data_IF_126451861916
#
_entry.id   IF_126451861916
#
_cell.length_a   1.000
_cell.length_b   1.000
_cell.length_c   1.000
_cell.angle_alpha   90.00
_cell.angle_beta   90.00
_cell.angle_gamma   90.00
#
_symmetry.space_group_name_H-M   'P 1'
#
loop_
_entity.id
_entity.type
_entity.pdbx_description
1 polymer ?
#
# COMPACT_ATOMS: atom_id res chain seq x y z
N UNK A 1 38.18 30.38 -13.06
CA UNK A 1 37.78 29.88 -11.91
C UNK A 1 36.58 30.48 -11.45
N UNK A 2 35.65 31.25 -12.50
CA UNK A 2 34.68 31.60 -12.16
C UNK A 2 33.18 31.22 -12.71
N UNK A 3 33.45 30.36 -13.95
CA UNK A 3 32.15 29.77 -14.41
C UNK A 3 32.12 28.27 -13.81
N UNK A 4 32.69 27.58 -13.21
CA UNK A 4 32.41 26.17 -12.36
C UNK A 4 31.47 26.27 -11.76
N UNK A 5 31.54 27.41 -10.73
CA UNK A 5 30.66 27.81 -9.65
C UNK A 5 29.44 28.34 -9.78
N UNK A 6 29.12 28.72 -11.04
CA UNK A 6 27.50 28.87 -11.35
C UNK A 6 26.99 27.88 -11.77
N UNK A 7 27.87 26.78 -12.31
CA UNK A 7 26.96 25.90 -13.30
C UNK A 7 26.53 24.31 -12.41
N UNK A 8 27.49 24.09 -11.69
CA UNK A 8 27.24 23.44 -9.85
C UNK A 8 26.07 23.93 -9.32
N UNK A 9 25.92 25.61 -8.96
CA UNK A 9 24.79 26.24 -8.67
C UNK A 9 23.64 25.91 -9.59
N UNK A 10 23.59 26.27 -11.07
CA UNK A 10 22.49 25.67 -11.83
C UNK A 10 21.86 24.02 -11.19
N UNK A 11 22.70 23.35 -11.44
CA UNK A 11 22.53 21.55 -11.61
C UNK A 11 22.06 21.28 -9.94
N UNK A 12 23.03 22.45 -9.17
CA UNK A 12 22.28 22.28 -7.41
C UNK A 12 20.77 22.98 -7.13
N UNK A 13 20.97 24.09 -8.32
CA UNK A 13 19.21 24.36 -8.15
C UNK A 13 18.04 23.88 -8.85
N UNK A 14 18.92 23.12 -9.65
CA UNK A 14 17.86 22.17 -10.07
C UNK A 14 17.46 20.52 -9.39
N UNK A 15 18.86 20.48 -8.49
CA UNK A 15 18.26 19.66 -7.62
C UNK A 15 17.03 19.96 -6.66
N UNK A 16 17.65 21.25 -5.99
CA UNK A 16 17.29 21.58 -5.23
C UNK A 16 15.65 22.47 -5.49
N UNK A 17 15.41 22.83 -6.79
CA UNK A 17 14.43 23.18 -7.13
C UNK A 17 12.92 21.23 -7.42
N UNK A 18 13.98 20.76 -7.71
CA UNK A 18 13.45 19.32 -8.16
C UNK A 18 13.31 18.64 -6.33
N UNK A 19 14.13 18.88 -5.61
CA UNK A 19 13.78 18.88 -4.11
C UNK A 19 12.72 19.58 -3.45
N UNK A 20 12.49 20.43 -3.83
CA UNK A 20 11.97 22.13 -3.31
C UNK A 20 10.59 22.03 -3.55
N UNK A 21 9.66 21.66 -4.81
CA UNK A 21 9.19 21.09 -5.56
C UNK A 21 8.23 19.75 -4.77
N UNK A 22 9.36 18.74 -4.56
CA UNK A 22 8.99 17.36 -4.13
C UNK A 22 8.91 17.69 -2.43
N UNK A 23 9.15 19.04 -1.68
CA UNK A 23 9.49 19.17 -0.75
C UNK A 23 10.18 18.55 -0.05
N UNK A 24 10.84 19.06 1.42
CA UNK A 24 12.05 18.29 2.26
C UNK A 24 11.67 17.00 2.53
N UNK A 25 10.21 16.37 2.14
CA UNK A 25 9.68 14.88 2.52
C UNK A 25 10.44 13.53 1.73
N UNK A 26 11.18 13.82 0.33
CA UNK A 26 11.74 12.39 -0.58
C UNK A 26 13.00 12.47 -0.08
N UNK A 27 13.81 12.47 0.76
CA UNK A 27 14.91 11.92 0.82
C UNK A 27 14.81 10.29 0.89
N UNK A 28 15.82 9.58 0.23
CA UNK A 28 16.29 8.01 0.26
C UNK A 28 15.52 7.53 1.30
N UNK A 29 14.91 8.33 2.46
CA UNK A 29 14.49 7.43 3.87
C UNK A 29 12.93 7.76 3.53
N UNK A 30 12.36 7.55 2.50
CA UNK A 30 10.87 7.10 2.04
C UNK A 30 11.00 5.27 2.14
N UNK A 31 10.04 5.03 3.16
CA UNK A 31 10.45 3.42 3.22
C UNK A 31 10.73 2.74 1.99
N UNK A 32 10.60 1.37 1.99
CA UNK A 32 11.09 0.87 0.17
C UNK A 32 9.37 0.48 0.11
N UNK A 33 8.91 0.05 -1.43
CA UNK A 33 8.38 -0.68 -1.44
C UNK A 33 7.88 -1.72 -0.76
N UNK A 34 6.11 -1.75 -0.32
CA UNK A 34 5.71 -2.96 0.02
C UNK A 34 6.02 -4.32 -0.61
N UNK A 35 6.88 -4.58 -0.38
CA UNK A 35 7.60 -5.92 -1.35
C UNK A 35 7.78 -6.96 -0.31
N UNK A 36 7.89 -8.14 0.06
CA UNK A 36 8.28 -8.81 0.61
C UNK A 36 7.80 -10.77 -0.20
N UNK A 37 8.64 -11.42 0.29
CA UNK A 37 8.15 -12.99 -0.36
C UNK A 37 7.14 -12.64 -1.24
N UNK A 38 6.81 -13.24 -1.86
CA UNK A 38 5.58 -13.23 -3.05
C UNK A 38 5.06 -15.05 -2.37
N UNK A 39 3.71 -14.90 -1.61
CA UNK A 39 3.16 -16.00 -1.05
C UNK A 39 1.71 -16.72 -2.33
N UNK A 40 2.18 -17.86 -2.28
CA UNK A 40 0.57 -18.51 -2.66
C UNK A 40 -0.33 -18.61 -1.79
N UNK A 41 -1.56 -19.15 -2.21
CA UNK A 41 -3.05 -19.08 -1.17
C UNK A 41 -2.60 -19.89 0.00
N UNK A 42 -1.56 -21.02 0.00
CA UNK A 42 -1.55 -21.72 0.92
C UNK A 42 -0.51 -21.12 1.90
N UNK A 43 0.20 -20.39 1.56
CA UNK A 43 1.57 -19.59 2.33
C UNK A 43 0.74 -18.59 2.95
N UNK A 44 0.06 -17.98 2.09
CA UNK A 44 -0.94 -16.90 2.66
C UNK A 44 -1.22 -17.35 3.97
N UNK A 45 -2.43 -18.29 4.17
CA UNK A 45 -3.32 -19.30 5.33
C UNK A 45 -2.22 -19.84 6.25
N UNK A 46 -0.79 -20.12 6.02
CA UNK A 46 -0.24 -20.49 6.97
C UNK A 46 0.09 -18.49 7.87
N UNK A 47 0.94 -17.92 6.79
CA UNK A 47 0.85 -16.57 7.23
C UNK A 47 -0.05 -16.01 8.29
N UNK A 48 -1.33 -15.93 7.88
CA UNK A 48 -2.62 -15.49 8.48
C UNK A 48 -2.44 -16.09 10.01
N UNK A 49 -2.09 -17.12 10.36
CA UNK A 49 -1.79 -17.75 11.43
C UNK A 49 -0.83 -17.38 12.24
N UNK A 50 0.53 -17.04 11.61
CA UNK A 50 1.58 -16.98 12.05
C UNK A 50 1.20 -15.65 12.74
N UNK A 51 0.66 -14.57 11.82
CA UNK A 51 0.65 -12.84 11.65
C UNK A 51 -0.72 -12.69 13.46
N UNK A 52 -2.11 -13.87 13.49
CA UNK A 52 -2.84 -14.07 14.45
C UNK A 52 -2.04 -13.77 15.83
N UNK A 53 -1.28 -15.16 15.80
CA UNK A 53 -0.23 -15.23 16.92
C UNK A 53 0.57 -13.83 17.62
N UNK A 54 1.22 -13.15 16.76
CA UNK A 54 2.23 -11.87 17.15
C UNK A 54 1.20 -10.78 17.10
N UNK A 55 0.17 -10.83 16.97
CA UNK A 55 -0.49 -9.69 17.11
C UNK A 55 -0.94 -9.54 18.75
N UNK A 56 -0.45 -8.30 19.23
CA UNK A 56 -1.20 -7.90 20.51
C UNK A 56 -1.81 -6.99 20.66
N UNK A 57 -2.88 -6.80 21.26
CA UNK A 57 -3.87 -5.13 21.16
C UNK A 57 -3.66 -4.37 22.19
N UNK A 58 -3.65 -3.15 21.32
CA UNK A 58 -3.25 -1.87 22.63
C UNK A 58 -4.94 -1.81 23.84
N UNK A 59 -4.51 -1.90 24.84
CA UNK A 59 -5.25 -1.77 25.66
C UNK A 59 -5.95 -0.05 25.39
N UNK A 60 -5.33 0.91 25.04
CA UNK A 60 -5.79 2.19 25.49
C UNK A 60 -6.17 3.33 23.66
N UNK A 61 -7.00 3.49 23.43
CA UNK A 61 -7.32 4.52 22.13
C UNK A 61 -6.15 5.74 22.17
N UNK A 62 -5.64 5.01 20.73
CA UNK A 62 -4.18 5.86 20.03
C UNK A 62 -5.04 7.03 19.22
N UNK A 63 -4.63 8.15 18.74
CA UNK A 63 -5.30 9.02 18.06
C UNK A 63 -5.37 8.27 16.08
N UNK A 64 -5.52 9.07 15.68
CA UNK A 64 -6.13 8.64 13.75
C UNK A 64 -4.63 8.57 13.26
N UNK A 65 -3.98 7.57 12.99
CA UNK A 65 -2.57 8.45 12.33
C UNK A 65 -3.30 8.17 10.51
N UNK A 66 -4.03 7.03 9.94
CA UNK A 66 -4.46 6.76 8.84
C UNK A 66 -5.18 7.68 8.06
N UNK A 67 -5.32 9.15 8.35
CA UNK A 67 -5.71 9.83 7.64
C UNK A 67 -4.65 10.51 7.17
N UNK A 68 -3.80 10.99 8.39
CA UNK A 68 -2.51 11.74 8.32
C UNK A 68 -1.58 11.20 6.88
N UNK A 69 -1.70 9.85 6.79
CA UNK A 69 -0.32 9.24 6.05
C UNK A 69 -1.55 8.96 4.29
N UNK A 70 -2.62 9.37 4.54
CA UNK A 70 -3.57 8.92 3.12
C UNK A 70 -3.29 10.58 2.86
N UNK A 71 -3.31 11.50 3.30
CA UNK A 71 -3.06 12.47 2.81
C UNK A 71 -1.20 13.09 2.39
N UNK A 72 -0.44 12.37 3.28
CA UNK A 72 1.06 12.32 2.98
C UNK A 72 0.76 11.56 1.78
N UNK A 73 0.35 10.41 1.26
CA UNK A 73 0.81 9.15 -0.05
C UNK A 73 -0.08 10.59 -0.79
N UNK A 74 -1.51 11.16 -0.92
CA UNK A 74 -2.00 11.81 -1.67
C UNK A 74 -0.71 13.06 -1.87
N UNK A 75 -0.28 13.82 -1.59
CA UNK A 75 0.74 15.01 -1.62
C UNK A 75 1.80 13.95 -2.20
N UNK A 76 2.18 12.97 -1.87
CA UNK A 76 3.55 12.17 -2.93
C UNK A 76 3.11 11.90 -4.14
N UNK A 77 2.25 11.65 -4.48
CA UNK A 77 2.05 10.78 -5.76
C UNK A 77 1.47 11.95 -7.00
N UNK A 78 0.64 13.29 -5.95
CA UNK A 78 0.30 14.72 -6.97
C UNK A 78 1.87 14.80 -7.22
N UNK A 79 2.65 15.09 -6.21
CA UNK A 79 3.87 15.91 -6.64
C UNK A 79 4.57 15.07 -7.73
N UNK A 80 5.05 13.91 -7.97
CA UNK A 80 5.18 12.90 -8.43
C UNK A 80 4.92 12.76 -9.92
N UNK A 81 3.46 12.88 -9.87
CA UNK A 81 2.93 13.29 -11.21
C UNK A 81 3.04 14.58 -11.65
N UNK A 82 2.99 15.36 -11.45
CA UNK A 82 3.51 16.97 -11.72
C UNK A 82 4.35 16.97 -12.22
N UNK A 83 5.87 16.40 -11.57
CA UNK A 83 7.42 16.54 -11.73
C UNK A 83 7.15 15.81 -13.26
N UNK A 84 6.84 14.49 -13.51
CA UNK A 84 6.56 13.55 -14.62
C UNK A 84 5.85 14.57 -15.76
N UNK A 85 4.90 14.90 -15.73
CA UNK A 85 3.83 15.66 -16.32
C UNK A 85 4.52 17.12 -17.11
N UNK A 86 5.70 17.94 -16.71
CA UNK A 86 6.05 18.99 -16.44
C UNK A 86 7.35 18.61 -17.26
N UNK A 87 8.15 17.45 -17.60
CA UNK A 87 9.11 17.20 -18.20
C UNK A 87 8.75 16.37 -19.63
N UNK A 88 7.77 15.68 -19.22
CA UNK A 88 7.22 14.43 -20.46
C UNK A 88 6.80 15.84 -21.77
N UNK A 89 6.48 17.02 -21.24
CA UNK A 89 6.34 18.65 -22.25
C UNK A 89 7.64 18.79 -22.89
N UNK A 90 8.59 18.45 -22.21
CA UNK A 90 9.98 19.29 -22.75
C UNK A 90 10.71 18.07 -23.52
N UNK A 91 10.08 16.94 -24.30
CA UNK A 91 10.20 15.49 -24.97
C UNK A 91 11.40 14.42 -24.40
N UNK A 92 11.87 14.84 -23.43
CA UNK A 92 12.47 14.19 -22.02
C UNK A 92 11.71 12.57 -22.05
N UNK A 93 12.82 11.32 -21.84
CA UNK A 93 11.71 10.20 -22.25
C UNK A 93 11.38 9.92 -20.65
N UNK A 94 10.30 9.46 -20.22
CA UNK A 94 9.55 9.07 -19.14
C UNK A 94 10.18 7.57 -18.98
N UNK A 95 9.92 7.09 -18.09
CA UNK A 95 10.50 5.35 -17.65
C UNK A 95 8.66 5.14 -18.00
N UNK A 96 9.07 3.84 -18.98
CA UNK A 96 7.23 2.88 -18.92
C UNK A 96 6.65 3.04 -17.96
N UNK A 97 7.17 2.79 -16.29
CA UNK A 97 7.01 2.56 -15.03
C UNK A 97 5.88 4.04 -14.60
N UNK A 98 6.77 5.43 -15.11
CA UNK A 98 6.16 6.30 -15.31
C UNK A 98 5.11 6.80 -16.28
N UNK A 99 5.33 6.15 -17.27
CA UNK A 99 4.23 6.47 -18.28
C UNK A 99 2.58 5.84 -17.60
N UNK A 100 2.66 4.71 -17.27
CA UNK A 100 2.13 4.07 -16.75
C UNK A 100 1.12 4.78 -15.28
N UNK A 101 1.81 5.21 -14.64
CA UNK A 101 1.44 6.11 -13.52
C UNK A 101 0.28 7.26 -14.01
N UNK A 102 1.36 8.44 -14.80
CA UNK A 102 0.24 9.23 -15.71
C UNK A 102 -1.10 8.65 -16.14
N UNK A 103 -0.83 7.66 -17.04
CA UNK A 103 -2.12 7.08 -17.68
C UNK A 103 -3.17 6.86 -17.16
N UNK A 104 -2.78 6.14 -15.67
CA UNK A 104 -3.88 5.96 -14.74
C UNK A 104 -4.05 7.11 -13.71
N UNK A 105 -3.50 8.08 -13.30
CA UNK A 105 -3.61 8.99 -12.48
C UNK A 105 -4.81 9.49 -11.70
N UNK A 106 -5.76 9.38 -13.08
CA UNK A 106 -7.02 9.71 -12.31
C UNK A 106 -8.00 8.74 -11.59
N UNK A 107 -8.01 7.73 -12.28
CA UNK A 107 -8.09 6.81 -11.16
C UNK A 107 -7.34 6.43 -9.62
N UNK A 108 -6.20 7.06 -9.22
CA UNK A 108 -5.55 6.68 -8.20
C UNK A 108 -6.31 7.74 -7.53
N UNK A 109 -6.45 9.28 -8.14
CA UNK A 109 -7.22 10.73 -7.27
C UNK A 109 -8.61 9.78 -7.07
N UNK A 110 -9.53 9.13 -8.09
CA UNK A 110 -10.62 8.69 -7.20
C UNK A 110 -11.01 7.65 -6.10
N UNK A 111 -10.00 6.68 -6.33
CA UNK A 111 -9.74 5.82 -5.47
C UNK A 111 -9.48 6.57 -3.77
N UNK A 112 -8.32 7.72 -4.09
CA UNK A 112 -7.83 8.63 -2.60
C UNK A 112 -9.41 9.95 -2.30
N UNK A 113 -10.03 10.02 -3.42
CA UNK A 113 -11.57 10.55 -2.76
C UNK A 113 -12.13 9.57 -2.18
N UNK A 114 -12.41 8.49 -2.59
CA UNK A 114 -13.59 7.62 -2.10
C UNK A 114 -13.01 7.05 -0.88
N UNK A 115 -11.51 6.69 -0.99
CA UNK A 115 -11.02 6.53 0.65
C UNK A 115 -11.12 7.67 1.76
N UNK A 116 -11.27 8.84 1.06
CA UNK A 116 -11.55 10.02 2.54
C UNK A 116 -12.66 10.12 3.07
N UNK A 117 -13.78 9.43 1.75
CA UNK A 117 -15.69 9.66 1.93
C UNK A 117 -15.75 8.08 3.21
N UNK A 118 -15.03 7.33 3.12
CA UNK A 118 -15.36 5.62 3.63
C UNK A 118 -14.40 6.04 4.98
N UNK A 119 -13.92 6.90 5.24
CA UNK A 119 -12.95 6.85 6.22
C UNK A 119 -12.95 8.27 7.28
N UNK A 120 -14.24 8.25 7.78
CA UNK A 120 -14.33 9.86 8.36
C UNK A 120 -13.75 9.31 9.23
N UNK A 121 -13.37 11.47 10.17
CA UNK A 121 -13.02 10.93 11.21
C UNK A 121 -13.23 10.20 12.85
N UNK A 122 -12.47 9.72 13.35
CA UNK A 122 -12.76 8.48 14.07
C UNK A 122 -13.45 7.26 14.06
N UNK A 123 -13.46 6.89 12.62
CA UNK A 123 -13.55 5.74 12.40
C UNK A 123 -12.63 4.70 12.84
N UNK A 124 -11.47 4.83 12.70
CA UNK A 124 -10.70 4.09 13.72
C UNK A 124 -10.33 3.87 14.40
N UNK A 125 -10.72 4.72 15.10
CA UNK A 125 -10.70 5.08 16.74
C UNK A 125 -11.48 3.80 17.47
N UNK A 126 -12.79 3.57 16.72
CA UNK A 126 -13.14 2.27 17.37
C UNK A 126 -12.48 0.65 17.11
N UNK A 127 -11.50 0.85 16.19
CA UNK A 127 -11.01 -0.16 15.86
C UNK A 127 -10.37 -0.92 16.61
N UNK A 128 -10.33 -1.90 17.13
CA UNK A 128 -8.72 -2.93 18.12
C UNK A 128 -7.16 -2.27 17.05
N UNK A 129 -6.49 -1.88 17.83
CA UNK A 129 -4.66 -1.22 17.22
C UNK A 129 -4.31 -2.00 18.05
N UNK A 130 -2.50 -2.37 18.02
CA UNK A 130 -1.85 -3.34 17.47
C UNK A 130 -1.10 -2.28 18.67
N UNK A 131 -0.37 -2.83 19.92
CA UNK A 131 0.32 -2.43 20.87
C UNK A 131 1.85 -2.36 20.63
N UNK A 132 2.18 -3.66 19.65
CA UNK A 132 3.93 -3.57 19.31
C UNK A 132 4.18 -4.27 17.70
N UNK A 133 4.91 -4.06 17.69
CA UNK A 133 5.37 -4.39 16.00
C UNK A 133 5.55 -3.31 14.73
N UNK A 134 6.17 -3.14 13.54
CA UNK A 134 5.68 -1.44 12.56
C UNK A 134 4.57 -1.39 12.49
N UNK A 135 3.44 -1.70 12.77
CA UNK A 135 2.23 -1.52 12.90
C UNK A 135 1.43 -0.99 14.37
N UNK A 136 2.39 -0.43 14.83
CA UNK A 136 1.92 -0.58 16.69
C UNK A 136 1.36 1.43 16.29
N UNK A 137 0.04 1.31 17.22
CA UNK A 137 -0.66 2.09 17.09
C UNK A 137 -1.73 2.57 16.34
N UNK A 138 -1.51 1.12 15.11
CA UNK A 138 -2.32 1.72 13.74
C UNK A 138 -3.81 0.29 13.94
N UNK A 139 -4.79 0.13 13.59
CA UNK A 139 -5.89 -0.96 13.72
C UNK A 139 -5.26 -2.60 13.08
N UNK A 140 -5.23 -3.43 13.80
CA UNK A 140 -4.69 -4.55 13.20
C UNK A 140 -5.42 -5.06 11.77
N UNK A 141 -6.30 -4.86 11.47
CA UNK A 141 -6.79 -5.33 10.16
C UNK A 141 -6.23 -4.13 9.05
N UNK A 142 -5.56 -3.15 9.68
CA UNK A 142 -4.63 -2.29 8.64
C UNK A 142 -3.08 -2.91 8.39
N UNK A 143 -2.88 -3.93 9.72
CA UNK A 143 -1.46 -4.36 9.10
C UNK A 143 -1.75 -5.95 8.54
N UNK A 144 -2.63 -6.43 8.67
CA UNK A 144 -3.43 -7.76 7.72
C UNK A 144 -3.62 -7.51 6.50
N UNK A 145 -3.63 -5.86 5.83
CA UNK A 145 -3.99 -5.36 4.41
C UNK A 145 -2.50 -5.06 4.07
N UNK A 146 -1.74 -4.48 4.90
CA UNK A 146 -0.35 -4.17 4.27
C UNK A 146 0.54 -5.77 3.94
N UNK A 147 0.03 -6.44 5.08
CA UNK A 147 1.11 -8.21 4.47
C UNK A 147 0.42 -8.57 3.57
N UNK A 148 -1.46 -8.38 3.01
CA UNK A 148 -1.75 -8.96 2.08
C UNK A 148 -0.89 -8.32 0.64
N UNK A 149 -1.04 -7.12 0.59
CA UNK A 149 -0.17 -6.39 0.00
C UNK A 149 1.31 -6.57 -0.25
N UNK A 150 2.25 -6.47 0.78
CA UNK A 150 3.29 -7.15 0.75
C UNK A 150 3.47 -8.18 -0.17
N UNK A 151 3.00 -9.91 0.20
CA UNK A 151 3.16 -10.54 0.00
C UNK A 151 2.00 -11.13 -1.31
N UNK A 152 1.60 -9.99 -2.10
CA UNK A 152 0.90 -10.06 -3.06
C UNK A 152 1.71 -9.06 -4.54
N UNK A 153 2.71 -8.70 -3.65
CA UNK A 153 3.56 -7.46 -4.73
C UNK A 153 2.40 -6.52 -5.67
N UNK A 154 1.72 -5.76 -4.40
CA UNK A 154 0.17 -5.44 -4.98
C UNK A 154 -0.73 -5.47 -5.04
N UNK A 155 -0.73 -7.14 -6.20
CA UNK A 155 -2.28 -7.20 -5.90
C UNK A 155 -2.70 -8.00 -5.02
N UNK A 156 -4.20 -7.71 -5.19
CA UNK A 156 -5.16 -8.02 -4.39
C UNK A 156 -5.71 -9.41 -5.12
N UNK A 157 -5.94 -10.83 -4.81
CA UNK A 157 -6.31 -11.39 -5.08
C UNK A 157 -7.47 -12.27 -3.84
N UNK A 158 -8.85 -11.93 -4.16
CA UNK A 158 -10.01 -12.18 -3.46
C UNK A 158 -10.00 -13.64 -2.27
N UNK A 159 -9.70 -14.60 -3.47
CA UNK A 159 -9.20 -16.20 -2.72
C UNK A 159 -8.24 -15.96 -1.83
N UNK A 160 -7.20 -15.94 -2.20
CA UNK A 160 -6.32 -15.09 -1.31
C UNK A 160 -6.23 -14.69 -0.23
N UNK A 161 -6.99 -13.85 -0.17
CA UNK A 161 -7.62 -12.87 1.45
C UNK A 161 -8.51 -13.49 1.63
N UNK A 162 -9.40 -14.10 1.05
CA UNK A 162 -10.29 -14.79 2.27
C UNK A 162 -9.61 -16.08 3.04
N UNK A 163 -8.59 -17.13 2.23
CA UNK A 163 -7.91 -18.00 3.21
C UNK A 163 -7.23 -17.32 4.19
N UNK A 164 -6.35 -16.02 4.03
CA UNK A 164 -5.66 -15.56 4.72
C UNK A 164 -6.40 -15.11 6.28
N UNK A 165 -7.51 -13.76 5.56
CA UNK A 165 -8.46 -13.38 6.88
C UNK A 165 -9.43 -14.89 7.77
N UNK A 166 -9.60 -15.95 6.70
CA UNK A 166 -10.35 -17.08 7.75
C UNK A 166 -9.24 -17.55 8.59
N UNK A 167 -7.67 -17.65 7.76
CA UNK A 167 -6.85 -18.44 8.53
C UNK A 167 -6.15 -17.52 9.93
N UNK A 168 -6.49 -16.22 9.67
CA UNK A 168 -6.31 -15.73 10.84
C UNK A 168 -7.28 -15.42 12.02
N UNK A 169 -8.49 -15.48 11.73
CA UNK A 169 -9.80 -15.57 12.68
C UNK A 169 -10.03 -16.95 13.16
N UNK A 170 -8.78 -17.83 12.80
CA UNK A 170 -8.99 -19.13 13.51
C UNK A 170 -7.94 -19.07 14.84
N UNK A 171 -7.32 -17.47 14.94
CA UNK A 171 -6.75 -17.77 16.06
C UNK A 171 -7.23 -16.67 17.02
N UNK A 172 -7.53 -15.52 16.11
CA UNK A 172 -7.55 -14.01 16.73
C UNK A 172 -9.46 -14.08 15.76
N UNK A 173 -10.43 -14.28 16.47
CA UNK A 173 -11.31 -13.48 15.92
C UNK A 173 -11.69 -12.12 15.70
N UNK A 174 -11.86 -11.80 14.77
CA UNK A 174 -12.13 -10.04 14.24
C UNK A 174 -13.72 -9.85 14.59
N UNK A 175 -13.82 -8.42 14.67
CA UNK A 175 -14.93 -8.15 15.46
C UNK A 175 -15.57 -7.91 13.74
N UNK A 176 -17.30 -7.68 13.97
CA UNK A 176 -17.72 -6.94 12.39
C UNK A 176 -17.47 -5.51 11.58
N UNK A 177 -16.96 -4.62 12.73
CA UNK A 177 -16.29 -3.53 12.11
C UNK A 177 -15.10 -3.21 12.10
N UNK A 178 -14.35 -4.49 12.14
CA UNK A 178 -13.29 -5.07 11.76
C UNK A 178 -12.91 -5.54 10.06
N UNK A 179 -14.55 -6.32 9.96
CA UNK A 179 -13.85 -7.31 8.97
C UNK A 179 -14.49 -5.90 7.87
N UNK A 180 -15.44 -5.41 8.60
CA UNK A 180 -16.20 -4.09 7.48
C UNK A 180 -15.12 -2.97 7.06
N UNK A 181 -14.15 -3.16 7.85
CA UNK A 181 -13.23 -2.04 7.72
C UNK A 181 -11.88 -2.58 6.69
N UNK A 182 -11.88 -4.13 6.44
CA UNK A 182 -10.93 -4.68 5.31
C UNK A 182 -11.13 -3.79 4.26
N UNK A 183 -12.04 -3.30 3.26
CA UNK A 183 -11.80 -3.18 2.08
C UNK A 183 -11.29 -1.83 1.99
N UNK A 184 -11.41 -0.95 3.23
CA UNK A 184 -10.59 0.38 3.26
C UNK A 184 -9.82 0.18 3.74
N UNK A 185 -9.39 -0.65 4.42
CA UNK A 185 -7.59 -0.79 4.89
C UNK A 185 -6.79 -1.37 3.43
N UNK A 186 -7.36 -2.27 2.66
CA UNK A 186 -6.44 -2.64 1.43
C UNK A 186 -6.83 -1.26 0.44
N UNK A 187 -7.67 -0.87 0.39
CA UNK A 187 -7.68 0.44 -0.50
C UNK A 187 -6.77 1.71 0.13
N UNK A 188 -5.92 1.50 1.20
CA UNK A 188 -5.44 2.72 2.15
C UNK A 188 -3.87 1.93 1.39
N UNK A 189 -3.55 0.55 1.92
CA UNK A 189 -2.41 0.18 1.78
C UNK A 189 -2.02 -0.32 0.69
N UNK A 190 -2.75 -0.36 -0.75
CA UNK A 190 -2.29 0.20 -1.94
C UNK A 190 -2.58 1.75 -2.77
N UNK A 191 -2.82 2.29 -2.31
CA UNK A 191 -2.86 3.48 -2.22
C UNK A 191 -1.00 4.04 -1.37
N UNK A 192 -1.06 3.54 -0.29
CA UNK A 192 0.51 3.56 0.03
C UNK A 192 1.53 2.98 -0.59
N UNK A 193 1.47 1.89 -0.95
CA UNK A 193 2.55 0.87 -1.85
C UNK A 193 2.69 2.02 -3.31
N UNK A 194 1.63 2.27 -3.90
CA UNK A 194 1.83 2.95 -5.07
C UNK A 194 2.47 4.54 -4.72
N UNK A 195 2.20 5.03 -3.56
CA UNK A 195 2.94 6.55 -2.87
C UNK A 195 4.31 5.96 -3.12
N UNK A 196 5.26 5.28 -2.22
CA UNK A 196 6.35 4.02 -2.44
C UNK A 196 6.96 4.01 -3.53
N UNK A 197 6.12 3.49 -4.23
CA UNK A 197 6.87 2.88 -5.70
C UNK A 197 7.01 4.11 -6.28
N UNK A 198 6.10 5.51 -6.80
CA UNK A 198 5.86 6.20 -7.37
C UNK A 198 7.01 7.32 -7.20
N UNK A 199 7.49 7.43 -5.80
CA UNK A 199 8.87 8.20 -4.99
C UNK A 199 10.17 7.21 -5.62
N UNK A 200 10.04 6.33 -5.55
CA UNK A 200 11.06 5.60 -6.11
C UNK A 200 11.00 5.62 -7.76
N UNK A 201 10.48 5.64 -8.40
CA UNK A 201 10.28 6.50 -9.97
C UNK A 201 10.99 7.76 -9.88
N UNK A 202 10.51 8.57 -9.21
CA UNK A 202 10.40 10.07 -9.03
C UNK A 202 12.54 9.92 -9.05
N UNK A 203 12.63 9.35 -8.14
CA UNK A 203 13.99 8.88 -7.61
C UNK A 203 15.01 8.67 -8.51
N UNK A 204 14.98 7.36 -9.25
CA UNK A 204 15.16 7.26 -10.50
C UNK A 204 15.04 7.90 -11.68
N UNK A 205 13.94 8.73 -12.13
CA UNK A 205 14.09 9.55 -12.84
C UNK A 205 14.94 10.58 -12.75
N UNK A 206 15.11 11.57 -11.37
CA UNK A 206 16.24 12.72 -11.11
C UNK A 206 17.59 11.97 -11.23
N UNK A 207 17.92 10.44 -10.97
CA UNK A 207 19.21 10.33 -11.14
C UNK A 207 19.54 9.96 -12.81
N UNK A 208 18.70 9.47 -13.53
CA UNK A 208 19.21 9.63 -15.01
C UNK A 208 18.75 10.54 -15.57
N UNK A 209 18.30 11.43 -15.15
CA UNK A 209 18.37 13.02 -15.82
C UNK A 209 19.88 13.81 -15.27
N UNK A 210 20.23 13.29 -14.01
CA UNK A 210 21.44 13.76 -13.84
C UNK A 210 22.37 13.48 -14.64
N UNK A 211 22.71 12.09 -15.24
CA UNK A 211 23.62 11.26 -15.52
C UNK A 211 23.19 11.84 -17.19
N UNK A 212 22.13 11.80 -17.65
CA UNK A 212 22.39 12.46 -19.09
C UNK A 212 22.38 14.18 -19.36
N UNK A 213 22.44 15.13 -17.82
CA UNK A 213 22.84 16.12 -18.64
C UNK A 213 24.92 16.40 -18.38
N UNK A 214 25.34 15.03 -17.78
CA UNK A 214 26.72 14.96 -17.40
C UNK A 214 27.07 14.19 -18.81
N UNK A 215 26.43 13.72 -19.47
CA UNK A 215 26.59 12.45 -20.99
C UNK A 215 26.66 13.84 -21.67
N UNK A 216 25.43 14.72 -21.82
CA UNK A 216 25.51 15.60 -23.05
C UNK A 216 26.48 16.43 -22.69
N UNK A 217 26.97 17.06 -21.71
CA UNK A 217 28.27 18.05 -21.15
C UNK A 217 29.40 16.88 -22.23
N UNK A 218 29.59 16.05 -21.23
CA UNK A 218 30.82 15.32 -22.22
C UNK A 218 31.15 15.10 -23.27
N UNK A 219 29.69 14.57 -24.06
CA UNK A 219 29.68 14.67 -25.60
C UNK A 219 29.72 15.90 -26.15
N UNK A 220 29.39 17.17 -26.26
CA UNK A 220 29.37 18.57 -26.45
C UNK A 220 30.85 19.16 -26.57
N UNK A 221 31.69 18.44 -24.99
CA UNK A 221 33.22 18.66 -24.78
C UNK A 221 34.09 18.20 -25.68
N UNK A 222 34.01 16.85 -25.56
CA UNK A 222 34.51 15.98 -26.78
C UNK A 222 34.25 15.92 -28.24
N UNK A 223 33.58 16.61 -28.59
CA UNK A 223 33.13 16.81 -30.31
C UNK A 223 33.93 18.69 -30.13
N UNK A 224 33.46 19.31 -29.66
CA UNK A 224 33.44 20.70 -29.71
C UNK A 224 34.92 21.19 -28.92
N UNK A 225 35.25 20.80 -27.87
CA UNK A 225 36.60 21.24 -27.25
C UNK A 225 37.34 20.17 -25.87
N UNK A 226 37.69 19.15 -26.81
CA UNK A 226 38.50 18.03 -26.40
C UNK A 226 39.21 18.19 -25.41
N UNK A 227 39.94 19.60 -25.22
CA UNK A 227 40.77 19.95 -23.93
C UNK A 227 39.83 20.20 -22.50
N UNK A 228 38.53 20.76 -22.81
CA UNK A 228 37.77 21.12 -21.78
C UNK A 228 37.03 19.39 -20.97
N UNK A 229 36.86 18.99 -22.00
CA UNK A 229 36.60 17.36 -21.37
C UNK A 229 36.97 16.79 -19.66
N UNK A 230 38.82 16.82 -19.18
CA UNK A 230 39.25 16.91 -18.27
C UNK A 230 38.40 17.83 -17.24
N UNK A 231 38.40 18.84 -17.32
CA UNK A 231 37.48 20.00 -16.57
C UNK A 231 36.09 19.12 -16.34
N UNK A 232 35.28 19.01 -17.14
CA UNK A 232 33.79 18.69 -17.19
C UNK A 232 33.74 17.41 -16.51
N UNK A 233 35.11 16.28 -16.35
CA UNK A 233 34.60 14.98 -15.82
C UNK A 233 35.18 15.49 -14.42
N UNK A 234 36.22 16.55 -14.38
CA UNK A 234 36.99 16.90 -12.61
C UNK A 234 35.81 17.83 -11.95
N UNK A 235 34.62 18.27 -12.63
CA UNK A 235 33.32 19.12 -12.27
C UNK A 235 32.32 18.09 -11.88
N UNK A 236 32.05 17.31 -12.32
CA UNK A 236 31.09 15.88 -12.29
C UNK A 236 31.87 15.26 -10.91
N UNK A 237 32.83 14.70 -10.74
CA UNK A 237 33.56 14.30 -9.67
C UNK A 237 33.20 14.89 -8.13
N UNK A 238 33.86 16.39 -8.44
CA UNK A 238 33.61 17.11 -7.46
C UNK A 238 32.13 17.36 -7.05
N UNK A 239 31.22 16.79 -7.80
CA UNK A 239 29.57 16.92 -7.31
C UNK A 239 28.84 15.81 -6.95
N UNK A 240 29.80 15.07 -6.47
CA UNK A 240 29.40 13.81 -5.80
C UNK A 240 28.57 12.95 -6.24
N UNK A 241 28.50 12.82 -7.35
CA UNK A 241 27.12 12.10 -7.82
C UNK A 241 26.84 11.14 -7.23
N UNK A 242 25.75 10.59 -7.56
CA UNK A 242 24.65 9.19 -6.60
C UNK A 242 25.36 7.81 -7.36
N UNK A 243 26.36 6.80 -7.24
CA UNK A 243 26.31 5.82 -7.59
C UNK A 243 25.71 4.89 -7.50
N UNK A 244 24.13 5.00 -8.14
CA UNK A 244 23.48 4.02 -7.98
C UNK A 244 23.00 3.59 -9.49
N UNK A 245 22.00 2.70 -9.23
CA UNK A 245 22.25 2.13 -10.94
C UNK A 245 21.64 2.78 -11.96
N UNK A 246 20.46 3.80 -11.43
CA UNK A 246 20.34 4.50 -12.31
C UNK A 246 20.91 5.67 -13.17
N UNK A 247 21.69 6.09 -12.06
CA UNK A 247 22.88 7.34 -12.77
C UNK A 247 23.91 6.20 -13.36
N UNK A 248 24.56 5.59 -12.78
CA UNK A 248 25.48 4.33 -13.63
C UNK A 248 25.32 4.25 -15.53
N UNK A 249 24.09 2.96 -15.39
CA UNK A 249 23.01 2.82 -16.19
C UNK A 249 23.45 3.82 -17.23
N UNK A 250 22.56 4.73 -16.85
CA UNK A 250 22.18 5.87 -18.00
C UNK A 250 23.86 6.40 -18.41
N UNK A 251 24.37 7.00 -17.52
CA UNK A 251 25.90 7.70 -17.34
C UNK A 251 26.64 6.68 -18.88
N UNK A 252 26.47 5.03 -18.41
CA UNK A 252 27.25 4.09 -19.54
C UNK A 252 27.12 3.94 -20.44
N UNK A 253 25.29 4.00 -20.93
CA UNK A 253 24.52 3.71 -21.78
C UNK A 253 24.93 4.77 -23.04
N UNK A 254 24.82 5.97 -22.16
CA UNK A 254 25.38 7.39 -23.14
C UNK A 254 26.97 7.41 -23.66
N UNK A 255 27.55 7.37 -23.16
CA UNK A 255 28.85 7.39 -23.38
C UNK A 255 29.58 6.21 -24.25
N UNK A 256 29.17 4.90 -23.56
CA UNK A 256 29.92 3.77 -24.34
C UNK A 256 29.79 3.45 -25.85
N UNK A 257 30.58 3.17 -26.80
CA UNK A 257 30.83 3.37 -28.33
C UNK A 257 30.44 4.50 -28.80
N UNK A 258 30.97 5.58 -28.22
CA UNK A 258 31.00 7.23 -28.76
C UNK A 258 32.61 7.41 -28.93
N UNK A 259 33.34 6.38 -28.55
CA UNK A 259 35.20 7.14 -29.27
C UNK A 259 35.85 7.15 -28.27
N UNK A 260 36.86 6.94 -28.06
CA UNK A 260 38.32 7.07 -27.43
C UNK A 260 38.08 7.75 -26.56
N UNK A 261 37.73 9.09 -26.71
CA UNK A 261 37.62 10.33 -25.80
C UNK A 261 36.71 9.90 -24.84
N UNK A 262 36.13 9.32 -25.21
CA UNK A 262 34.86 8.98 -23.55
C UNK A 262 35.00 7.97 -23.07
N UNK A 263 36.19 7.01 -22.93
CA UNK A 263 36.50 6.10 -22.39
C UNK A 263 36.91 6.75 -20.86
N UNK A 264 37.34 7.74 -20.55
CA UNK A 264 38.46 8.32 -19.62
C UNK A 264 36.95 8.48 -18.33
N UNK A 265 35.74 9.10 -19.03
CA UNK A 265 34.81 9.37 -17.21
C UNK A 265 34.31 7.75 -17.27
N UNK A 266 34.01 6.81 -18.42
CA UNK A 266 33.86 5.38 -18.10
C UNK A 266 34.99 4.73 -17.17
N UNK A 267 36.13 4.63 -17.04
CA UNK A 267 37.09 4.38 -16.14
C UNK A 267 36.93 4.66 -14.89
N UNK A 268 36.68 6.33 -14.84
CA UNK A 268 37.06 6.95 -13.56
C UNK A 268 35.88 6.18 -12.95
N UNK A 269 34.20 5.87 -13.30
CA UNK A 269 33.24 5.50 -12.63
C UNK A 269 33.66 3.95 -12.41
N UNK A 270 34.07 2.97 -13.48
CA UNK A 270 34.62 1.60 -13.04
C UNK A 270 35.64 1.79 -11.84
N UNK A 271 36.08 2.74 -11.37
CA UNK A 271 37.30 2.82 -10.26
C UNK A 271 36.35 3.20 -9.01
N UNK A 272 35.54 4.28 -9.10
CA UNK A 272 34.53 4.59 -7.85
C UNK A 272 33.70 3.11 -7.77
N UNK A 273 33.05 2.33 -8.88
CA UNK A 273 32.53 0.95 -8.32
C UNK A 273 33.51 -0.03 -7.71
N UNK A 274 34.69 -0.15 -8.40
CA UNK A 274 35.46 -1.01 -8.05
C UNK A 274 35.73 -0.89 -6.75
N UNK A 275 35.84 0.34 -5.55
CA UNK A 275 36.23 0.62 -4.32
C UNK A 275 34.87 0.52 -3.67
N UNK A 276 33.79 -0.13 -4.28
CA UNK A 276 32.71 -0.47 -3.54
C UNK A 276 32.32 -2.00 -3.07
N UNK A 277 32.97 -2.72 -4.24
CA UNK A 277 32.94 -3.92 -5.25
C UNK A 277 31.91 -4.11 -5.88
N UNK A 278 31.64 -3.15 -6.83
CA UNK A 278 30.54 -3.39 -8.20
C UNK A 278 31.11 -2.96 -9.25
N UNK A 279 30.72 -3.76 -10.62
CA UNK A 279 30.78 -3.53 -11.46
C UNK A 279 29.58 -2.57 -12.76
N UNK A 280 30.15 -1.71 -13.48
CA UNK A 280 29.18 -0.84 -14.43
C UNK A 280 27.63 -2.21 -15.30
N UNK A 281 28.20 -3.59 -15.36
CA UNK A 281 27.77 -4.07 -16.09
C UNK A 281 26.32 -5.03 -14.59
N UNK A 282 26.75 -4.90 -13.62
CA UNK A 282 25.95 -5.05 -12.14
C UNK A 282 25.02 -4.04 -12.38
N UNK A 283 25.54 -2.87 -12.52
CA UNK A 283 24.84 -2.15 -12.04
C UNK A 283 23.36 -1.72 -12.86
N UNK A 284 23.80 -1.94 -14.76
CA UNK A 284 23.12 -2.20 -15.55
C UNK A 284 22.29 -3.30 -15.47
N UNK A 285 22.09 -4.10 -15.00
CA UNK A 285 21.62 -5.18 -14.66
C UNK A 285 20.37 -5.15 -13.55
N UNK A 286 21.02 -4.67 -12.34
CA UNK A 286 20.33 -4.17 -11.41
C UNK A 286 19.46 -2.95 -11.86
N UNK A 287 19.27 -1.70 -12.74
CA UNK A 287 18.62 -1.20 -13.24
C UNK A 287 17.43 -1.48 -13.85
N UNK A 288 17.79 -2.71 -14.65
CA UNK A 288 16.99 -3.29 -15.20
C UNK A 288 15.92 -4.34 -14.54
N UNK A 289 16.20 -4.84 -13.63
CA UNK A 289 15.61 -5.45 -12.67
C UNK A 289 14.40 -4.53 -12.14
N UNK A 290 15.15 -3.40 -11.58
CA UNK A 290 14.33 -2.75 -10.77
C UNK A 290 13.35 -1.89 -11.51
N UNK A 291 13.43 -1.49 -12.73
CA UNK A 291 12.48 -1.15 -13.53
C UNK A 291 11.58 -2.03 -13.93
N UNK A 292 11.75 -3.19 -14.72
CA UNK A 292 10.64 -4.44 -14.64
C UNK A 292 10.03 -4.58 -13.14
N UNK A 293 10.47 -4.40 -12.14
CA UNK A 293 10.18 -4.71 -11.03
C UNK A 293 8.95 -3.30 -10.29
N UNK A 294 8.95 -2.19 -10.73
CA UNK A 294 8.41 -1.41 -10.41
C UNK A 294 7.07 -1.12 -11.56
N UNK A 295 7.49 -1.38 -12.97
CA UNK A 295 6.46 -1.96 -13.49
C UNK A 295 5.18 -2.74 -13.34
N UNK A 296 5.63 -3.96 -12.83
CA UNK A 296 4.60 -4.80 -12.44
C UNK A 296 4.24 -4.32 -11.19
N UNK A 297 4.78 -3.78 -10.22
CA UNK A 297 4.45 -3.39 -8.90
C UNK A 297 2.95 -2.10 -9.14
N UNK A 298 3.38 -1.44 -10.38
CA UNK A 298 1.84 -0.56 -10.62
C UNK A 298 1.14 -0.80 -11.02
N UNK A 299 1.28 -1.86 -11.99
CA UNK A 299 0.11 -2.23 -12.65
C UNK A 299 -0.26 -3.25 -11.68
N UNK A 300 0.06 -4.00 -10.74
CA UNK A 300 -0.44 -4.81 -9.88
C UNK A 300 -1.18 -4.08 -8.81
N UNK A 301 -0.78 -3.02 -8.68
CA UNK A 301 -1.49 -1.73 -7.39
C UNK A 301 -3.17 -0.97 -8.37
N UNK A 302 -2.58 -0.51 -9.42
CA UNK A 302 -3.79 -0.07 -10.56
C UNK A 302 -4.83 -1.36 -10.75
N UNK A 303 -4.43 -2.39 -10.93
CA UNK A 303 -5.12 -3.64 -11.36
C UNK A 303 -6.46 -3.77 -10.06
N UNK A 304 -5.53 -3.95 -8.59
CA UNK A 304 -6.62 -4.03 -7.07
C UNK A 304 -6.89 -3.26 -6.96
N UNK A 305 -6.57 -1.61 -7.12
CA UNK A 305 -7.90 -1.01 -7.44
C UNK A 305 -8.96 -1.01 -7.83
N UNK A 306 -9.23 -1.65 -8.86
CA UNK A 306 -10.12 -1.57 -9.73
C UNK A 306 -10.86 -3.13 -8.84
N UNK A 307 -10.20 -3.97 -8.57
CA UNK A 307 -10.89 -5.47 -8.09
C UNK A 307 -11.30 -4.85 -6.89
N UNK A 308 -10.98 -4.07 -5.97
CA UNK A 308 -11.69 -3.51 -4.41
C UNK A 308 -12.74 -3.07 -5.19
N UNK A 309 -12.72 -1.90 -6.08
CA UNK A 309 -14.18 -1.70 -6.40
C UNK A 309 -15.07 -2.65 -6.94
N UNK A 310 -14.90 -3.67 -7.34
CA UNK A 310 -15.62 -4.77 -8.15
C UNK A 310 -16.30 -5.69 -7.16
N UNK A 311 -15.71 -5.84 -6.14
CA UNK A 311 -15.70 -7.02 -5.26
C UNK A 311 -17.36 -6.69 -4.60
N UNK A 312 -17.84 -7.73 -4.36
CA UNK A 312 -18.87 -7.62 -3.20
C UNK A 312 -18.52 -7.94 -2.08
N UNK A 313 -18.34 -6.53 -0.96
CA UNK A 313 -18.01 -6.70 -0.09
C UNK A 313 -18.92 -7.25 1.10
N UNK A 314 -20.22 -7.31 1.18
CA UNK A 314 -21.01 -7.69 1.62
C UNK A 314 -21.28 -9.48 1.85
N UNK A 315 -20.86 -9.73 0.56
CA UNK A 315 -21.05 -11.39 0.52
C UNK A 315 -19.61 -11.97 1.23
N UNK A 316 -18.31 -10.77 1.12
CA UNK A 316 -17.26 -11.32 1.97
C UNK A 316 -17.06 -11.28 3.23
N UNK A 317 -18.34 -9.87 4.10
CA UNK A 317 -18.11 -10.12 5.23
C UNK A 317 -19.06 -10.99 5.78
N UNK A 318 -20.13 -11.21 5.10
CA UNK A 318 -21.19 -12.36 5.22
C UNK A 318 -20.32 -13.91 5.83
N UNK A 319 -19.87 -13.99 4.48
CA UNK A 319 -19.22 -15.39 4.24
C UNK A 319 -18.15 -15.35 5.69
N UNK A 320 -17.68 -14.33 6.09
CA UNK A 320 -16.32 -14.76 7.20
C UNK A 320 -16.59 -14.22 8.43
N UNK A 321 -17.67 -13.70 8.48
CA UNK A 321 -18.06 -13.21 10.04
C UNK A 321 -18.85 -14.27 11.05
N UNK A 322 -18.18 -14.87 11.78
CA UNK A 322 -18.48 -15.30 12.89
C UNK A 322 -19.66 -15.51 13.50
N UNK A 323 -20.24 -13.92 13.67
CA UNK A 323 -21.72 -13.39 14.19
C UNK A 323 -22.52 -14.19 13.39
N UNK A 324 -22.64 -13.61 11.67
CA UNK A 324 -23.66 -13.93 10.65
C UNK A 324 -23.78 -15.61 10.52
N UNK A 325 -22.71 -16.68 10.62
CA UNK A 325 -22.74 -17.95 10.91
C UNK A 325 -23.71 -18.82 11.88
N UNK A 326 -22.91 -17.43 12.97
CA UNK A 326 -23.62 -17.97 14.36
C UNK A 326 -25.43 -17.54 14.26
N UNK A 327 -25.60 -16.48 13.60
CA UNK A 327 -27.15 -16.22 13.94
C UNK A 327 -28.31 -16.85 12.71
N UNK A 328 -27.44 -17.35 11.60
CA UNK A 328 -27.84 -18.71 10.67
C UNK A 328 -28.59 -19.44 11.29
N UNK A 329 -28.05 -19.86 12.97
CA UNK A 329 -28.19 -21.49 13.45
C UNK A 329 -29.53 -20.97 13.79
N UNK A 330 -30.59 -19.91 13.77
CA UNK A 330 -31.95 -19.76 14.10
C UNK A 330 -32.68 -20.83 13.87
N UNK A 331 -33.47 -21.44 14.85
CA UNK A 331 -34.27 -22.34 14.75
C UNK A 331 -34.80 -22.74 13.75
N UNK A 332 -35.96 -21.36 13.77
CA UNK A 332 -36.84 -21.59 12.31
C UNK A 332 -36.24 -21.27 10.96
N UNK A 333 -34.47 -20.69 11.11
CA UNK A 333 -33.80 -20.48 10.16
C UNK A 333 -34.50 -19.39 9.18
N UNK A 334 -35.45 -18.16 10.08
CA UNK A 334 -35.99 -16.91 9.51
C UNK A 334 -35.15 -16.23 9.16
N UNK A 335 -33.73 -16.26 10.11
CA UNK A 335 -32.88 -15.52 10.32
C UNK A 335 -32.25 -15.05 8.70
N UNK A 336 -31.89 -16.82 7.64
CA UNK A 336 -30.75 -16.97 6.93
C UNK A 336 -31.80 -16.39 5.86
N UNK A 337 -33.06 -16.43 5.75
CA UNK A 337 -34.00 -16.12 5.03
C UNK A 337 -34.00 -14.26 4.23
N UNK A 338 -34.10 -13.60 5.62
CA UNK A 338 -33.94 -12.25 5.83
C UNK A 338 -32.87 -11.67 4.34
N UNK A 339 -33.49 -10.58 4.00
CA UNK A 339 -32.69 -9.83 2.93
C UNK A 339 -31.38 -8.78 3.90
N UNK A 340 -30.37 -8.34 3.37
CA UNK A 340 -29.36 -8.22 3.79
C UNK A 340 -29.45 -7.32 5.09
N UNK A 341 -30.37 -6.07 4.40
CA UNK A 341 -30.55 -4.89 5.51
C UNK A 341 -31.17 -5.48 6.95
N UNK A 342 -32.13 -6.40 6.90
CA UNK A 342 -32.73 -7.03 8.25
C UNK A 342 -31.39 -7.58 9.12
N UNK A 343 -30.70 -8.78 8.28
CA UNK A 343 -29.82 -8.89 8.92
C UNK A 343 -28.97 -8.32 9.61
N UNK A 344 -27.99 -7.03 8.66
CA UNK A 344 -27.35 -5.96 8.99
C UNK A 344 -28.07 -5.27 10.59
N UNK A 345 -28.93 -5.49 10.54
CA UNK A 345 -30.01 -4.60 11.70
C UNK A 345 -29.65 -5.39 13.03
N UNK A 346 -29.59 -6.89 12.80
CA UNK A 346 -29.25 -7.88 14.08
C UNK A 346 -27.86 -7.51 14.52
N UNK A 347 -27.18 -7.79 13.37
CA UNK A 347 -25.50 -7.51 13.48
C UNK A 347 -25.42 -6.36 14.20
N UNK A 348 -26.12 -5.39 14.26
CA UNK A 348 -25.24 -3.72 14.30
C UNK A 348 -25.92 -4.38 16.25
N UNK A 349 -27.37 -4.49 16.15
CA UNK A 349 -27.56 -5.23 17.63
C UNK A 349 -26.96 -6.19 18.59
N UNK A 350 -25.85 -7.10 17.92
CA UNK A 350 -24.63 -7.75 18.55
C UNK A 350 -23.96 -6.82 18.87
N UNK A 351 -23.31 -5.64 17.89
CA UNK A 351 -22.11 -4.66 18.23
C UNK A 351 -22.53 -4.08 19.44
N UNK A 352 -23.72 -3.43 19.77
CA UNK A 352 -24.36 -2.36 20.34
C UNK A 352 -24.38 -3.35 22.11
N UNK A 353 -24.77 -4.39 22.01
CA UNK A 353 -24.58 -5.26 23.17
C UNK A 353 -23.45 -5.84 23.65
N UNK A 354 -22.60 -6.41 22.66
CA UNK A 354 -21.17 -6.47 22.63
C UNK A 354 -20.54 -5.19 23.32
N UNK A 355 -20.49 -4.20 23.14
CA UNK A 355 -20.04 -3.14 23.77
C UNK A 355 -20.41 -2.74 25.02
N UNK A 356 -22.02 -2.80 25.19
CA UNK A 356 -22.07 -2.21 26.53
C UNK A 356 -21.98 -3.35 27.02
N UNK A 357 -21.88 -4.65 27.53
CA UNK A 357 -21.85 -5.62 27.87
C UNK A 357 -20.67 -6.00 28.50
N UNK A 358 -19.31 -5.85 27.88
CA UNK A 358 -18.21 -5.56 27.66
C UNK A 358 -17.73 -7.25 27.04
N UNK A 359 -18.49 -8.21 26.14
CA UNK A 359 -18.07 -9.03 25.95
C UNK A 359 -18.04 -9.33 24.20
N UNK A 360 -17.65 -10.27 23.68
CA UNK A 360 -17.60 -10.76 22.50
C UNK A 360 -18.53 -10.57 21.62
N UNK A 361 -18.52 -10.22 20.48
CA UNK A 361 -19.62 -9.64 19.58
C UNK A 361 -20.34 -11.78 19.17
N UNK A 362 -19.26 -12.61 19.18
CA UNK A 362 -19.48 -14.04 19.21
C UNK A 362 -20.60 -14.61 20.69
N UNK A 363 -19.67 -14.48 21.55
CA UNK A 363 -20.06 -14.57 23.09
C UNK A 363 -22.12 -14.29 22.89
N UNK A 364 -21.95 -13.06 22.06
CA UNK A 364 -23.49 -12.55 22.09
C UNK A 364 -24.11 -13.12 21.53
N UNK A 365 -23.72 -13.30 20.28
CA UNK A 365 -24.22 -14.12 19.35
C UNK A 365 -24.91 -15.54 20.01
N UNK A 366 -23.97 -16.73 20.35
CA UNK A 366 -23.63 -17.63 20.75
C UNK A 366 -25.36 -17.76 22.07
N UNK A 367 -25.43 -17.05 22.93
CA UNK A 367 -26.16 -16.53 23.58
C UNK A 367 -27.61 -16.15 23.31
N UNK A 368 -27.36 -15.72 22.20
CA UNK A 368 -29.20 -15.06 22.03
C UNK A 368 -28.98 -16.38 20.91
N UNK A 369 -28.68 -17.01 20.28
CA UNK A 369 -29.23 -18.33 19.68
C UNK A 369 -29.60 -19.46 20.49
N UNK A 370 -28.61 -19.31 21.64
CA UNK A 370 -29.01 -20.55 22.88
C UNK A 370 -30.23 -20.22 23.48
N UNK A 371 -30.52 -19.29 23.54
CA UNK A 371 -32.42 -18.66 24.03
C UNK A 371 -33.21 -19.12 22.81
N UNK A 372 -32.83 -18.63 22.17
CA UNK A 372 -33.77 -19.21 21.06
C UNK A 372 -33.85 -20.17 20.69
N UNK A 373 -32.84 -21.64 20.81
CA UNK A 373 -32.98 -23.14 20.52
C UNK A 373 -33.91 -23.09 22.16
N UNK A 374 -33.71 -22.72 23.61
CA UNK A 374 -34.12 -23.22 24.35
C UNK A 374 -35.52 -23.27 24.67
N UNK A 375 -36.38 -22.46 23.69
CA UNK A 375 -37.55 -22.13 23.31
C UNK A 375 -38.33 -22.60 22.14
N UNK A 376 -37.10 -23.46 21.57
CA UNK A 376 -37.74 -23.65 20.20
C UNK A 376 -38.65 -25.30 19.77
N UNK A 377 -38.50 -25.80 21.48
CA UNK A 377 -39.32 -27.29 21.40
C UNK A 377 -40.56 -27.47 22.41
N UNK A 378 -40.77 -26.21 22.36
CA UNK A 378 -42.59 -25.98 23.01
C UNK A 378 -43.61 -25.50 21.97
N UNK A 379 -44.17 -26.94 21.27
CA UNK A 379 -45.07 -27.09 19.92
C UNK A 379 -46.69 -26.97 20.74
N UNK A 380 -46.98 -26.24 22.03
CA UNK A 380 -47.84 -25.95 22.18
C UNK A 380 -48.35 -24.51 22.39
N UNK A 381 -46.89 -23.70 21.92
CA UNK A 381 -47.01 -22.04 22.54
C UNK A 381 -47.37 -21.33 21.41
N UNK A 382 -47.78 -21.66 20.37
CA UNK A 382 -48.64 -20.45 19.42
C UNK A 382 -47.95 -19.96 18.65
N UNK A 383 -48.29 -18.37 18.37
CA UNK A 383 -47.68 -17.71 17.52
C UNK A 383 -46.57 -17.08 18.40
N UNK A 384 -47.14 -16.98 19.89
CA UNK A 384 -45.86 -16.56 21.29
C UNK A 384 -45.12 -17.50 21.36
N UNK A 385 -44.88 -18.49 21.07
CA UNK A 385 -43.61 -19.75 21.19
C UNK A 385 -42.49 -19.13 19.90
N UNK A 386 -43.23 -19.28 18.73
CA UNK A 386 -42.58 -19.08 17.47
C UNK A 386 -41.60 -17.71 17.56
N UNK A 387 -42.12 -16.91 18.31
CA UNK A 387 -41.67 -16.07 18.49
C UNK A 387 -40.23 -15.60 19.89
N UNK A 388 -40.46 -16.75 20.67
CA UNK A 388 -39.46 -16.80 21.35
C UNK A 388 -38.77 -17.43 20.95
N UNK A 389 -38.78 -18.77 19.66
CA UNK A 389 -38.25 -19.42 19.10
C UNK A 389 -37.15 -18.99 18.10
N UNK A 390 -37.31 -17.57 17.82
CA UNK A 390 -36.40 -16.97 17.14
C UNK A 390 -35.30 -15.54 17.83
N UNK A 391 -34.38 -15.43 17.15
CA UNK A 391 -32.82 -15.09 17.50
C UNK A 391 -33.42 -13.53 17.39
N UNK A 392 -34.43 -12.62 16.95
CA UNK A 392 -34.82 -11.67 16.66
C UNK A 392 -35.35 -10.92 17.76
N UNK A 393 -35.65 -11.92 18.70
CA UNK A 393 -36.78 -11.65 19.87
C UNK A 393 -35.58 -11.16 21.15
N UNK A 394 -34.73 -11.88 20.73
CA UNK A 394 -33.20 -11.24 22.17
C UNK A 394 -32.21 -10.00 21.64
N UNK A 395 -32.29 -10.21 20.30
CA UNK A 395 -31.69 -8.74 20.00
C UNK A 395 -31.98 -7.54 19.41
N UNK A 396 -33.40 -7.28 18.99
CA UNK A 396 -33.89 -6.36 18.29
C UNK A 396 -35.54 -6.54 19.51
N UNK A 397 -36.08 -7.48 19.64
CA UNK A 397 -37.27 -7.08 20.57
C UNK A 397 -37.26 -7.27 21.96
N UNK A 398 -38.36 -7.48 22.15
CA UNK A 398 -39.01 -8.12 23.60
C UNK A 398 -38.15 -8.35 25.00
N UNK A 399 -37.54 -9.52 24.41
CA UNK A 399 -36.34 -10.32 24.79
C UNK A 399 -35.11 -9.52 25.33
N UNK A 400 -34.96 -8.66 24.84
CA UNK A 400 -33.29 -7.12 25.08
C UNK A 400 -34.24 -6.97 26.60
N UNK A 401 -33.56 -7.73 27.38
CA UNK A 401 -33.13 -7.29 29.06
C UNK A 401 -31.58 -7.30 29.70
#
# INVERSE_FOLDING_TARGET
MRLGTLISNKLHQLRDRLHAGIGKGYSIDEPPPLRAELFSADQMEQHGKALALSHVLAQSQSPDKLLGRLAGNERSLTGVCRLLTEVATENRQVTPAGEWLLDNFYLIEEQIRTAKRHLPEGYSLELPKLAQGPSAGHPRVYDVALETIAHGDGRVDTQSLTRFVSAYQSVAPLNLGELWAIPIMLRLAVIENLGRVSARIAAVWIERNLAAAWADKMTDAAENDPKSLILVIADMARSNPPMVSAFVSELARRLQGRGPSLALPLTWIEQCLSEMGQTIEQMVQSENQQQAANKVSISNCIGSLRVLAAVDWREFVETLSIVEKTLRQDPGHHYGRMDFATRDRYRHAVERIARKCRQSEETVAQLAIALAKANAGEDEKGETGNRLAHVGFYLIGNGLA
#
